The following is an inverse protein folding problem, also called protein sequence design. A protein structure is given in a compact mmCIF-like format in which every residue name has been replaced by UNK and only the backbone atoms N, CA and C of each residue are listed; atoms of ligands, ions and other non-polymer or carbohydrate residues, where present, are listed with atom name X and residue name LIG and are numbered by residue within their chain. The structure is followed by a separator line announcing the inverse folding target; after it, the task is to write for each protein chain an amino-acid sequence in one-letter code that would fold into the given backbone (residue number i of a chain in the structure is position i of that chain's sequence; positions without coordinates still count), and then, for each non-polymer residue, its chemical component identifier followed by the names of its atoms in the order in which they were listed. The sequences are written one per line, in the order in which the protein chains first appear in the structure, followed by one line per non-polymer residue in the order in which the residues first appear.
data_IF_770067516548
#
_entry.id   IF_770067516548
#
_cell.length_a   1.000
_cell.length_b   1.000
_cell.length_c   1.000
_cell.angle_alpha   90.00
_cell.angle_beta   90.00
_cell.angle_gamma   90.00
#
_symmetry.space_group_name_H-M   'P 1'
#
loop_
_entity.id
_entity.type
_entity.pdbx_description
1 polymer ?
#
# COMPACT_ATOMS: atom_id res chain seq x y z
N UNK A 1 -47.36 -11.31 4.49
CA UNK A 1 -46.04 -11.64 4.21
C UNK A 1 -45.83 -12.97 4.92
N UNK A 2 -45.05 -14.54 4.79
CA UNK A 2 -45.27 -15.65 5.62
C UNK A 2 -43.90 -15.23 6.26
N UNK A 3 -43.46 -15.76 7.28
CA UNK A 3 -42.18 -16.28 8.35
C UNK A 3 -41.17 -16.07 6.83
N UNK A 4 -41.44 -17.38 6.09
CA UNK A 4 -40.91 -17.93 4.79
C UNK A 4 -40.02 -16.62 3.87
N UNK A 5 -41.00 -15.98 3.73
CA UNK A 5 -40.96 -15.37 2.97
C UNK A 5 -40.07 -13.90 3.47
N UNK A 6 -40.16 -13.56 4.98
CA UNK A 6 -39.08 -12.60 5.78
C UNK A 6 -37.88 -13.10 5.88
N UNK A 7 -37.37 -14.49 5.72
CA UNK A 7 -36.36 -14.93 5.91
C UNK A 7 -35.52 -14.86 4.60
N UNK A 8 -36.18 -15.15 3.22
CA UNK A 8 -35.82 -15.58 2.13
C UNK A 8 -35.37 -13.49 1.99
N UNK A 9 -36.23 -12.64 2.46
CA UNK A 9 -35.72 -11.45 2.14
C UNK A 9 -34.57 -11.26 3.27
N UNK A 10 -34.78 -11.50 4.02
CA UNK A 10 -33.17 -11.26 4.98
C UNK A 10 -32.34 -11.61 4.53
N UNK A 11 -31.99 -12.49 3.73
CA UNK A 11 -31.14 -13.30 3.15
C UNK A 11 -30.52 -12.41 2.05
N UNK A 12 -31.30 -12.36 1.12
CA UNK A 12 -30.94 -11.24 -0.27
C UNK A 12 -30.32 -9.96 0.27
N UNK A 13 -30.91 -9.82 1.48
CA UNK A 13 -30.54 -8.17 1.99
C UNK A 13 -29.16 -8.24 2.17
N UNK A 14 -28.76 -9.50 3.49
CA UNK A 14 -27.59 -9.79 3.96
C UNK A 14 -26.48 -9.96 2.45
N UNK A 15 -26.79 -10.14 1.78
CA UNK A 15 -25.95 -10.78 0.33
C UNK A 15 -25.83 -9.11 -0.35
N UNK A 16 -26.74 -8.83 -0.49
CA UNK A 16 -26.36 -7.21 -1.11
C UNK A 16 -25.27 -6.57 -0.01
N UNK A 17 -25.63 -6.17 1.24
CA UNK A 17 -25.08 -5.72 2.16
C UNK A 17 -23.88 -6.40 2.04
N UNK A 18 -22.82 -7.37 1.83
CA UNK A 18 -22.12 -7.99 1.81
C UNK A 18 -21.23 -7.58 0.35
N UNK A 19 -22.15 -7.99 -0.79
CA UNK A 19 -21.90 -7.54 -2.07
C UNK A 19 -21.20 -5.83 -2.12
N UNK A 20 -21.96 -5.19 -1.43
CA UNK A 20 -21.46 -3.45 -1.39
C UNK A 20 -20.78 -3.45 -0.33
N UNK A 21 -20.01 -3.87 0.25
CA UNK A 21 -19.13 -4.28 1.51
C UNK A 21 -17.85 -2.96 0.79
N UNK A 22 -17.90 -1.93 0.99
CA UNK A 22 -16.10 -1.38 0.73
C UNK A 22 -15.37 -1.76 2.26
N UNK A 23 -13.96 -1.70 2.16
CA UNK A 23 -12.61 -1.56 2.81
C UNK A 23 -13.45 -0.07 3.71
N UNK A 24 -13.85 0.99 3.54
CA UNK A 24 -14.25 2.13 4.67
C UNK A 24 -15.23 1.90 5.16
N UNK A 25 -16.26 0.78 4.66
CA UNK A 25 -17.41 0.29 5.47
C UNK A 25 -16.97 -0.65 6.63
N UNK A 26 -15.99 -1.42 5.99
CA UNK A 26 -15.47 -2.50 7.28
C UNK A 26 -14.87 -1.69 8.20
N UNK A 27 -13.79 -0.65 7.67
CA UNK A 27 -13.33 -0.03 9.00
C UNK A 27 -14.61 1.09 10.28
N UNK A 28 -15.38 1.40 9.78
CA UNK A 28 -16.27 1.64 10.04
C UNK A 28 -17.11 0.82 11.39
N UNK A 29 -17.21 -0.24 10.50
CA UNK A 29 -18.18 -1.49 11.28
C UNK A 29 -17.15 -2.33 12.55
N UNK A 30 -15.19 -2.07 12.15
CA UNK A 30 -14.35 -2.51 13.06
C UNK A 30 -14.52 -1.46 14.51
N UNK A 31 -14.37 -0.50 14.31
CA UNK A 31 -14.50 0.58 15.20
C UNK A 31 -16.02 0.87 15.94
N UNK A 32 -17.02 0.68 15.47
CA UNK A 32 -18.23 0.14 16.34
C UNK A 32 -18.23 -1.65 16.93
N UNK A 33 -17.86 -2.41 16.47
CA UNK A 33 -17.17 -3.27 17.00
C UNK A 33 -16.43 -3.66 18.57
N UNK A 34 -14.98 -2.57 18.17
CA UNK A 34 -14.70 -2.76 19.23
C UNK A 34 -15.27 -1.90 20.29
N UNK A 35 -15.91 -0.35 19.70
CA UNK A 35 -16.85 -0.07 20.63
C UNK A 35 -17.99 -0.72 21.61
N UNK A 36 -18.43 -1.52 21.00
CA UNK A 36 -19.21 -2.15 21.48
C UNK A 36 -18.75 -3.42 22.47
N UNK A 37 -17.77 -3.84 22.29
CA UNK A 37 -16.95 -5.14 23.04
C UNK A 37 -16.71 -4.21 24.40
N UNK A 38 -16.08 -2.52 24.37
CA UNK A 38 -15.81 -2.35 25.13
C UNK A 38 -17.46 -1.88 26.40
N UNK A 39 -18.44 -1.75 25.85
CA UNK A 39 -19.53 -1.20 26.39
C UNK A 39 -19.92 0.15 26.28
N UNK A 40 -18.78 0.61 25.58
CA UNK A 40 -18.61 2.52 25.57
C UNK A 40 -20.04 2.93 24.68
N UNK A 41 -20.52 4.26 25.26
CA UNK A 41 -21.71 5.08 24.62
C UNK A 41 -20.34 5.88 23.31
N UNK A 42 -21.38 6.32 22.11
CA UNK A 42 -20.00 7.04 21.38
C UNK A 42 -19.24 8.40 21.72
N UNK A 43 -20.12 9.20 22.91
CA UNK A 43 -19.10 9.96 23.59
C UNK A 43 -18.28 9.49 24.38
N UNK A 44 -18.30 8.47 25.34
CA UNK A 44 -17.61 7.86 26.03
C UNK A 44 -15.91 7.45 25.41
N UNK A 45 -16.39 6.56 23.68
CA UNK A 45 -15.27 5.88 23.15
C UNK A 45 -14.71 7.15 22.71
N UNK A 46 -15.12 8.14 22.28
CA UNK A 46 -14.11 9.43 21.48
C UNK A 46 -13.77 10.17 22.77
N UNK A 47 -13.78 10.52 23.81
CA UNK A 47 -12.97 10.78 25.11
C UNK A 47 -12.14 9.75 25.30
N UNK A 48 -12.14 8.87 25.09
CA UNK A 48 -10.98 7.29 25.65
C UNK A 48 -10.56 7.25 23.98
N UNK A 49 -10.50 7.77 23.49
CA UNK A 49 -9.71 7.53 22.03
C UNK A 49 -8.76 9.06 21.67
N UNK A 50 -9.40 10.38 22.63
CA UNK A 50 -8.76 11.42 22.60
C UNK A 50 -9.36 11.96 21.14
N UNK A 51 -10.38 11.76 20.78
CA UNK A 51 -10.83 12.52 19.63
C UNK A 51 -12.53 13.40 20.09
N UNK A 52 -12.36 13.94 19.10
CA UNK A 52 -13.98 14.83 19.68
C UNK A 52 -15.24 13.83 18.56
N UNK A 53 -16.26 13.22 19.29
CA UNK A 53 -17.30 12.67 19.35
C UNK A 53 -18.23 12.95 17.65
N UNK A 54 -17.73 14.07 16.71
CA UNK A 54 -18.07 14.28 15.70
C UNK A 54 -17.18 13.66 14.52
N UNK A 55 -15.48 13.53 15.11
CA UNK A 55 -14.70 12.47 14.44
C UNK A 55 -14.97 11.19 14.47
N UNK A 56 -15.45 10.47 15.88
CA UNK A 56 -15.53 9.41 15.49
C UNK A 56 -17.25 8.78 14.97
N UNK A 57 -18.12 9.39 15.05
CA UNK A 57 -19.01 9.39 13.92
C UNK A 57 -18.93 9.62 13.06
N UNK A 58 -18.21 10.35 12.04
CA UNK A 58 -17.47 9.96 10.33
C UNK A 58 -16.62 9.19 10.48
N UNK A 59 -16.01 8.58 11.10
CA UNK A 59 -15.09 7.57 10.77
C UNK A 59 -16.08 6.34 11.17
N UNK A 60 -16.87 5.99 12.08
CA UNK A 60 -17.96 5.17 11.87
C UNK A 60 -18.62 5.15 10.54
N UNK A 61 -19.25 6.09 9.86
CA UNK A 61 -20.28 6.20 8.98
C UNK A 61 -19.53 6.39 7.79
N UNK A 62 -18.36 7.17 7.27
CA UNK A 62 -17.92 7.59 5.93
C UNK A 62 -16.13 7.76 6.34
N UNK A 63 -15.76 6.45 7.07
CA UNK A 63 -14.03 6.19 6.74
C UNK A 63 -13.08 7.03 5.41
N UNK A 64 -14.05 6.41 4.66
CA UNK A 64 -13.41 6.54 3.31
C UNK A 64 -13.00 8.24 3.14
N UNK A 65 -13.77 9.03 3.87
CA UNK A 65 -12.86 10.46 3.44
C UNK A 65 -11.73 11.14 4.97
N UNK A 66 -11.15 9.47 5.17
CA UNK A 66 -10.05 10.29 5.91
C UNK A 66 -8.65 10.15 5.19
N UNK A 67 -7.77 10.46 5.08
CA UNK A 67 -6.86 10.19 4.94
C UNK A 67 -6.03 8.93 5.65
N UNK A 68 -5.32 8.28 5.06
CA UNK A 68 -4.57 6.80 5.13
C UNK A 68 -4.36 6.53 6.69
N UNK A 69 -3.59 7.77 7.06
CA UNK A 69 -2.74 7.71 8.32
C UNK A 69 -3.95 7.88 9.23
N UNK A 70 -4.62 8.58 9.40
CA UNK A 70 -6.07 9.05 10.41
C UNK A 70 -6.93 7.33 10.22
N UNK A 71 -7.07 6.52 9.84
CA UNK A 71 -7.58 5.60 9.42
C UNK A 71 -6.80 4.26 10.51
N UNK A 72 -5.33 4.41 10.41
CA UNK A 72 -4.59 3.30 10.30
C UNK A 72 -4.48 3.85 12.20
N UNK A 73 -4.13 4.93 12.38
CA UNK A 73 -4.24 5.32 13.71
C UNK A 73 -5.89 5.13 14.52
N UNK A 74 -6.88 5.53 13.67
CA UNK A 74 -7.95 4.97 14.96
C UNK A 74 -8.66 3.48 14.50
N UNK A 75 -7.54 2.64 13.81
CA UNK A 75 -7.82 1.12 13.98
C UNK A 75 -6.98 0.59 15.24
N UNK A 76 -5.54 1.45 15.65
CA UNK A 76 -4.86 0.93 16.74
C UNK A 76 -5.41 1.04 18.17
N UNK A 77 -4.79 -0.31 18.17
CA UNK A 77 -5.49 -1.03 19.98
C UNK A 77 -7.04 -1.68 19.44
N UNK A 78 -7.59 -1.84 17.80
CA UNK A 78 -8.93 -1.95 18.18
C UNK A 78 -8.79 -3.57 17.87
N UNK A 79 -7.78 -4.09 17.21
CA UNK A 79 -7.81 -5.74 17.18
C UNK A 79 -7.51 -6.19 15.51
N UNK A 80 -7.90 -4.82 14.92
CA UNK A 80 -8.35 -4.47 13.24
C UNK A 80 -7.09 -3.65 12.65
N UNK A 81 -6.76 -4.35 11.94
CA UNK A 81 -5.73 -3.62 10.92
C UNK A 81 -5.86 -3.53 9.28
N UNK A 82 -5.31 -2.79 8.80
CA UNK A 82 -5.23 -2.32 7.08
C UNK A 82 -4.00 -2.92 6.54
N UNK A 83 -3.89 -4.22 5.39
CA UNK A 83 -3.28 -4.95 4.98
C UNK A 83 -3.21 -4.92 3.16
N UNK A 84 -2.18 -4.70 2.89
CA UNK A 84 -1.84 -4.50 1.14
C UNK A 84 -1.67 -6.14 0.70
N UNK A 85 -2.42 -6.45 0.22
CA UNK A 85 -2.85 -8.20 -0.12
C UNK A 85 -2.70 -8.53 -2.18
N UNK A 86 -1.63 -9.22 -2.26
CA UNK A 86 -1.66 -9.45 -3.56
C UNK A 86 -2.71 -10.95 -3.67
N UNK A 87 -3.41 -9.98 -4.66
CA UNK A 87 -4.60 -11.36 -5.22
C UNK A 87 -4.10 -12.58 -6.19
N UNK A 88 -4.51 -13.34 -6.12
CA UNK A 88 -4.37 -14.42 -7.37
C UNK A 88 -4.66 -14.40 -8.26
N UNK A 89 -3.82 -14.16 -9.38
CA UNK A 89 -3.94 -13.75 -11.27
C UNK A 89 -4.74 -14.93 -11.72
N UNK A 90 -5.87 -14.16 -11.33
CA UNK A 90 -7.48 -15.35 -12.23
C UNK A 90 -7.42 -16.16 -13.30
N UNK A 91 -6.21 -15.46 -14.38
CA UNK A 91 -5.70 -15.63 -15.63
C UNK A 91 -4.73 -16.47 -15.87
N UNK A 92 -3.93 -17.06 -14.60
CA UNK A 92 -2.98 -17.79 -14.88
C UNK A 92 -3.15 -19.45 -14.16
N UNK A 93 -4.52 -19.56 -14.15
CA UNK A 93 -5.31 -20.91 -13.39
C UNK A 93 -5.22 -21.14 -12.01
N UNK A 94 -4.17 -20.28 -11.40
CA UNK A 94 -3.74 -20.80 -9.92
C UNK A 94 -5.05 -20.09 -9.45
N UNK A 95 -6.12 -20.93 -8.46
CA UNK A 95 -6.67 -20.61 -7.55
C UNK A 95 -5.87 -20.28 -6.09
N UNK A 96 -5.52 -19.36 -6.42
CA UNK A 96 -3.96 -18.81 -5.00
C UNK A 96 -5.26 -18.19 -3.87
N UNK A 97 -5.12 -18.55 -2.90
CA UNK A 97 -5.68 -17.57 -1.72
C UNK A 97 -4.63 -16.41 -2.01
N UNK A 98 -5.16 -14.96 -1.84
CA UNK A 98 -4.63 -13.70 -1.37
C UNK A 98 -3.85 -13.90 0.02
N UNK A 99 -2.41 -13.46 -0.56
CA UNK A 99 -1.32 -13.35 0.42
C UNK A 99 -1.02 -12.05 1.00
N UNK A 100 -0.76 -11.62 1.99
CA UNK A 100 -0.48 -10.60 2.47
C UNK A 100 1.08 -10.27 2.10
N UNK A 101 0.91 -8.66 1.52
CA UNK A 101 2.40 -8.53 1.15
C UNK A 101 3.50 -7.47 2.21
N UNK A 102 4.27 -8.18 2.86
CA UNK A 102 4.97 -8.02 4.12
C UNK A 102 6.24 -6.77 3.10
N UNK A 103 6.47 -5.60 3.69
CA UNK A 103 7.60 -4.81 3.42
C UNK A 103 8.71 -5.80 3.33
N UNK A 104 9.19 -7.19 3.76
CA UNK A 104 10.73 -7.30 3.26
C UNK A 104 10.43 -8.01 1.56
N UNK A 105 9.14 -8.09 0.77
CA UNK A 105 8.11 -8.54 -0.12
C UNK A 105 9.16 -7.40 -1.10
N UNK A 106 9.32 -6.42 -1.08
CA UNK A 106 10.06 -5.27 -1.81
C UNK A 106 11.20 -5.60 -2.23
N UNK A 107 11.84 -4.88 -3.29
CA UNK A 107 13.35 -4.99 -3.34
C UNK A 107 13.96 -3.95 -2.05
N UNK A 108 15.09 -4.18 -1.98
CA UNK A 108 16.12 -3.32 -1.11
C UNK A 108 15.93 -1.93 -1.99
N UNK A 109 16.12 -1.53 -3.65
CA UNK A 109 16.08 -0.65 -4.10
C UNK A 109 15.07 0.32 -4.26
N UNK A 110 13.18 -0.27 -4.07
CA UNK A 110 12.53 -0.04 -4.03
C UNK A 110 12.50 0.93 -2.95
N UNK A 111 12.88 0.25 -1.35
CA UNK A 111 12.64 0.58 -0.41
C UNK A 111 13.72 1.98 0.02
N UNK A 112 14.84 2.09 -0.49
CA UNK A 112 15.89 2.73 -0.12
C UNK A 112 16.55 3.59 -1.28
N UNK A 113 16.22 3.13 -2.46
CA UNK A 113 17.01 3.94 -3.51
C UNK A 113 15.98 5.62 -3.85
N UNK A 114 16.59 6.61 -3.87
CA UNK A 114 16.51 7.99 -3.59
C UNK A 114 17.47 8.79 -4.28
N UNK A 115 16.40 9.75 -5.52
CA UNK A 115 17.60 10.78 -6.13
C UNK A 115 17.78 11.91 -5.47
N UNK A 116 18.84 12.78 -5.40
CA UNK A 116 19.04 14.29 -4.77
C UNK A 116 18.57 14.53 -3.70
N UNK A 117 18.99 13.52 -2.32
CA UNK A 117 18.99 13.81 -0.49
C UNK A 117 17.22 13.45 -0.87
N UNK A 118 16.90 12.39 -1.18
CA UNK A 118 16.10 11.47 -0.69
C UNK A 118 14.65 11.77 -1.80
N UNK A 119 14.83 12.75 -2.35
CA UNK A 119 13.78 14.11 -3.14
C UNK A 119 12.82 13.49 -3.95
N UNK A 120 13.34 12.39 -4.82
CA UNK A 120 12.71 11.57 -5.79
C UNK A 120 12.44 10.32 -5.49
N UNK A 121 12.16 9.24 -6.06
CA UNK A 121 12.69 7.91 -6.24
C UNK A 121 12.91 7.40 -8.09
N UNK A 122 13.98 6.66 -8.27
CA UNK A 122 14.18 6.51 -9.24
C UNK A 122 13.09 5.82 -10.53
N UNK A 123 13.20 6.20 -11.57
CA UNK A 123 11.79 5.48 -12.57
C UNK A 123 11.98 3.99 -12.50
N UNK A 124 10.28 3.55 -12.14
CA UNK A 124 10.25 2.37 -12.37
C UNK A 124 10.81 1.59 -12.96
N UNK A 125 11.01 1.51 -14.31
CA UNK A 125 11.46 0.45 -15.65
C UNK A 125 13.26 0.57 -15.69
N UNK A 126 13.87 1.53 -14.67
CA UNK A 126 15.43 1.35 -14.93
C UNK A 126 15.57 0.58 -14.04
N UNK A 127 16.57 -0.37 -14.10
CA UNK A 127 17.31 -1.24 -13.17
C UNK A 127 18.16 -0.35 -12.16
N UNK A 128 18.16 -0.19 -11.23
CA UNK A 128 18.64 0.48 -10.24
C UNK A 128 19.63 -0.12 -9.37
N UNK A 129 20.68 -0.28 -8.86
CA UNK A 129 21.49 -0.83 -8.21
C UNK A 129 22.26 -0.16 -6.88
N UNK A 130 22.86 -0.24 -5.80
CA UNK A 130 23.48 0.07 -5.00
C UNK A 130 25.37 0.59 -5.76
N UNK A 131 25.83 1.36 -5.49
CA UNK A 131 27.00 1.83 -5.77
C UNK A 131 27.70 2.36 -4.92
N UNK A 132 29.01 1.57 -4.60
CA UNK A 132 29.92 2.14 -3.87
C UNK A 132 31.19 3.09 -4.10
N UNK A 133 31.39 3.17 -5.28
CA UNK A 133 32.15 4.28 -6.82
C UNK A 133 31.08 5.03 -7.00
N UNK A 134 30.99 6.26 -7.26
CA UNK A 134 30.28 7.26 -8.00
C UNK A 134 30.35 6.75 -9.29
N UNK A 135 29.35 7.11 -10.16
CA UNK A 135 29.52 6.71 -11.68
C UNK A 135 29.92 8.08 -12.54
N UNK A 136 31.24 8.08 -13.63
CA UNK A 136 31.89 9.02 -13.97
C UNK A 136 31.65 10.29 -14.25
N UNK A 137 30.38 10.09 -14.76
CA UNK A 137 29.34 11.13 -15.08
C UNK A 137 29.72 12.62 -13.57
N UNK A 138 29.33 11.83 -12.54
CA UNK A 138 29.53 12.48 -11.37
C UNK A 138 30.30 13.35 -11.17
N UNK A 139 31.66 12.60 -11.14
CA UNK A 139 33.17 13.24 -10.78
C UNK A 139 32.93 14.15 -11.89
N UNK A 140 32.66 14.31 -13.14
CA UNK A 140 32.90 15.01 -14.12
C UNK A 140 31.87 16.30 -14.28
N UNK A 141 30.86 16.31 -13.35
CA UNK A 141 30.00 17.25 -13.70
C UNK A 141 29.52 17.67 -12.28
N UNK A 142 29.49 17.02 -11.30
CA UNK A 142 29.00 17.45 -9.88
C UNK A 142 30.08 17.78 -8.68
N UNK A 143 30.87 16.98 -9.01
CA UNK A 143 32.20 16.96 -7.95
C UNK A 143 32.88 17.98 -7.90
N UNK A 144 33.94 18.60 -8.90
CA UNK A 144 34.64 19.84 -9.94
C UNK A 144 33.74 20.84 -9.39
N UNK A 145 32.77 21.18 -9.47
CA UNK A 145 31.93 22.22 -8.91
C UNK A 145 31.14 22.00 -7.66
N UNK A 146 31.55 21.16 -6.65
CA UNK A 146 30.43 21.46 -5.37
C UNK A 146 29.25 21.26 -5.38
N UNK A 147 28.72 20.59 -6.70
CA UNK A 147 27.33 20.67 -6.98
C UNK A 147 26.77 18.93 -6.29
N UNK A 148 26.14 19.29 -5.46
CA UNK A 148 25.85 17.87 -4.46
C UNK A 148 26.22 16.89 -4.21
N UNK A 149 26.11 16.08 -3.06
CA UNK A 149 26.31 14.64 -2.17
C UNK A 149 26.64 13.42 -3.68
N UNK A 150 27.86 12.90 -2.83
CA UNK A 150 27.97 11.58 -3.61
C UNK A 150 26.65 10.52 -3.72
N UNK A 151 26.19 10.26 -4.94
CA UNK A 151 25.41 9.24 -5.09
C UNK A 151 25.82 7.57 -4.64
N UNK A 152 24.89 7.65 -3.73
CA UNK A 152 24.66 6.08 -3.46
C UNK A 152 24.28 5.16 -3.90
N UNK A 153 23.43 5.66 -5.21
CA UNK A 153 22.36 4.54 -6.09
C UNK A 153 22.60 5.39 -7.41
N UNK A 154 22.67 3.95 -8.25
CA UNK A 154 22.32 4.57 -10.03
C UNK A 154 22.18 3.53 -11.01
N UNK A 155 21.17 4.36 -11.69
CA UNK A 155 20.34 3.76 -12.89
C UNK A 155 21.53 4.14 -14.05
N UNK A 156 21.82 2.43 -14.23
CA UNK A 156 22.59 2.69 -15.62
C UNK A 156 21.69 3.00 -17.26
N UNK A 157 22.07 4.11 -17.71
CA UNK A 157 21.21 4.30 -18.86
C UNK A 157 21.09 2.75 -19.58
N UNK A 158 20.31 2.29 -20.32
CA UNK A 158 20.55 1.17 -21.51
C UNK A 158 21.44 1.59 -22.25
N UNK A 159 22.54 0.87 -22.46
CA UNK A 159 23.72 0.93 -23.44
C UNK A 159 22.38 0.92 -24.99
N UNK A 160 22.71 1.08 -25.97
CA UNK A 160 21.88 1.28 -27.19
C UNK A 160 22.26 -0.34 -27.38
N UNK A 161 21.33 -1.08 -27.70
CA UNK A 161 21.85 -3.14 -28.08
C UNK A 161 22.83 -2.30 -29.27
N UNK A 162 23.85 -2.96 -29.14
CA UNK A 162 25.30 -3.21 -30.18
C UNK A 162 24.22 -4.00 -31.55
N UNK A 163 24.23 -3.46 -32.58
CA UNK A 163 23.47 -4.99 -33.63
C UNK A 163 24.87 -5.77 -33.56
N UNK A 164 24.47 -6.60 -34.16
CA UNK A 164 25.12 -7.92 -33.60
C UNK A 164 26.48 -8.37 -33.97
N UNK A 165 27.68 -8.79 -33.36
CA UNK A 165 28.12 -9.24 -33.58
C UNK A 165 27.88 -10.44 -34.76
N UNK A 166 28.31 -10.63 -35.96
CA UNK A 166 27.75 -11.70 -36.76
C UNK A 166 29.05 -13.20 -36.14
N UNK A 167 28.59 -13.95 -35.64
CA UNK A 167 28.74 -15.07 -35.40
C UNK A 167 29.70 -15.49 -36.36
N UNK A 168 30.94 -15.79 -36.24
CA UNK A 168 31.61 -16.36 -37.36
C UNK A 168 31.19 -18.15 -37.34
N UNK A 169 30.60 -18.77 -38.24
CA UNK A 169 30.24 -19.90 -38.50
C UNK A 169 31.51 -20.01 -39.52
N UNK A 170 32.04 -21.38 -38.96
CA UNK A 170 33.34 -22.00 -39.55
C UNK A 170 32.71 -22.35 -40.65
N UNK A 171 33.70 -22.14 -41.81
CA UNK A 171 33.68 -23.38 -42.95
C UNK A 171 35.33 -24.11 -42.85
#
# INVERSE_FOLDING_TARGET
MTPEQQEERRRADLATAIKEMTVARMVGLALRDHRRRLGLSQRAYAAMRERSPSVIARLESAAGRFQLDDIVEALDGTGFALALVRCADEQAGESGSPTIVEPSSWSETELLARIRNGSRRFPAHHDTRAVINPPNWWWHREFFVDKGPEPLWYAPRPSPARPDDPTEDAA
#
